data_IF_409358885764
#
_entry.id   IF_409358885764
#
_cell.length_a   1.000
_cell.length_b   1.000
_cell.length_c   1.000
_cell.angle_alpha   90.00
_cell.angle_beta   90.00
_cell.angle_gamma   90.00
#
_symmetry.space_group_name_H-M   'P 1'
#
loop_
_entity.id
_entity.type
_entity.pdbx_description
1 polymer ?
#
# COMPACT_ATOMS: atom_id res chain seq x y z
N UNK A 1 -40.35 -32.01 54.50
CA UNK A 1 -40.58 -32.81 53.69
C UNK A 1 -39.29 -32.36 52.17
N UNK A 2 -39.01 -33.89 52.32
CA UNK A 2 -37.88 -33.85 51.36
C UNK A 2 -37.76 -33.22 49.59
N UNK A 3 -38.94 -33.11 49.01
CA UNK A 3 -39.40 -32.64 48.16
C UNK A 3 -39.18 -30.87 47.13
N UNK A 4 -38.62 -30.38 48.60
CA UNK A 4 -38.11 -28.94 48.08
C UNK A 4 -36.20 -27.85 47.88
N UNK A 5 -36.07 -29.42 48.81
CA UNK A 5 -34.64 -28.99 48.66
C UNK A 5 -33.73 -29.60 47.05
N UNK A 6 -34.57 -30.13 45.94
CA UNK A 6 -34.06 -30.83 45.04
C UNK A 6 -33.62 -29.81 43.83
N UNK A 7 -34.76 -28.43 44.51
CA UNK A 7 -34.78 -27.51 43.31
C UNK A 7 -33.82 -26.56 43.18
N UNK A 8 -32.61 -26.18 44.48
CA UNK A 8 -31.68 -25.19 44.85
C UNK A 8 -30.87 -25.68 44.57
N UNK A 9 -30.48 -26.67 43.45
CA UNK A 9 -28.76 -26.94 43.27
C UNK A 9 -28.76 -26.81 41.86
N UNK A 10 -29.47 -25.97 41.02
CA UNK A 10 -29.35 -25.76 39.77
C UNK A 10 -28.40 -24.36 39.70
N UNK A 11 -27.14 -24.83 39.88
CA UNK A 11 -26.54 -23.69 39.83
C UNK A 11 -26.11 -23.37 38.34
N UNK A 12 -26.70 -22.70 37.74
CA UNK A 12 -26.33 -21.69 36.50
C UNK A 12 -25.30 -22.01 36.29
N UNK A 13 -24.56 -22.54 35.70
CA UNK A 13 -23.02 -22.22 35.01
C UNK A 13 -23.34 -21.43 33.89
N UNK A 14 -23.27 -20.22 34.25
CA UNK A 14 -22.68 -19.43 33.17
C UNK A 14 -21.87 -19.40 32.57
N UNK A 15 -21.75 -20.29 31.27
CA UNK A 15 -20.72 -20.42 30.73
C UNK A 15 -20.35 -19.07 29.76
N UNK A 16 -19.95 -18.41 30.51
CA UNK A 16 -18.82 -16.62 29.63
C UNK A 16 -18.51 -17.63 28.43
N UNK A 17 -19.08 -17.44 27.25
CA UNK A 17 -18.41 -17.53 25.83
C UNK A 17 -17.57 -16.51 26.33
N UNK A 18 -16.41 -16.56 26.49
CA UNK A 18 -15.60 -15.46 26.02
C UNK A 18 -15.20 -15.51 24.34
N UNK A 19 -16.47 -14.65 23.65
CA UNK A 19 -16.22 -14.32 22.34
C UNK A 19 -15.05 -13.74 22.22
N UNK A 20 -13.61 -14.94 22.01
CA UNK A 20 -12.50 -14.05 21.78
C UNK A 20 -12.61 -13.10 20.45
N UNK A 21 -12.27 -11.78 20.93
CA UNK A 21 -12.52 -10.85 19.61
C UNK A 21 -11.38 -11.11 18.98
N UNK A 22 -12.11 -11.69 17.64
CA UNK A 22 -10.76 -11.85 16.83
C UNK A 22 -10.52 -10.24 15.84
N UNK A 23 -9.53 -10.64 16.54
CA UNK A 23 -8.49 -8.99 16.67
C UNK A 23 -8.97 -8.65 14.71
N UNK A 24 -9.12 -7.38 14.48
CA UNK A 24 -9.91 -6.94 13.17
C UNK A 24 -8.77 -7.52 11.69
N UNK A 25 -8.97 -7.92 10.89
CA UNK A 25 -8.18 -8.28 9.71
C UNK A 25 -7.30 -6.91 9.08
N UNK A 26 -5.91 -7.26 8.79
CA UNK A 26 -5.50 -5.95 8.30
C UNK A 26 -6.36 -5.75 6.93
N UNK A 27 -5.79 -4.61 6.88
CA UNK A 27 -6.87 -3.97 5.73
C UNK A 27 -6.64 -4.36 4.53
N UNK A 28 -4.73 -4.92 4.54
CA UNK A 28 -4.72 -5.76 3.13
C UNK A 28 -5.33 -7.63 2.78
N UNK A 29 -6.41 -7.62 4.21
CA UNK A 29 -6.60 -8.55 4.25
C UNK A 29 -8.37 -8.41 4.30
N UNK A 30 -8.99 -7.01 3.96
CA UNK A 30 -10.57 -6.73 3.56
C UNK A 30 -10.53 -6.22 2.32
N UNK A 31 -11.79 -6.61 2.07
CA UNK A 31 -12.85 -6.93 0.61
C UNK A 31 -13.08 -5.25 0.65
N UNK A 32 -13.04 -4.21 2.06
CA UNK A 32 -14.38 -3.60 2.38
C UNK A 32 -13.07 -2.17 2.57
N UNK A 33 -11.71 -2.53 2.37
CA UNK A 33 -10.23 -2.14 2.41
C UNK A 33 -9.99 -1.26 1.33
N UNK A 34 -10.71 -0.84 1.01
CA UNK A 34 -10.57 -0.37 -1.15
C UNK A 34 -9.57 1.29 -1.08
N UNK A 35 -9.77 1.92 -0.28
CA UNK A 35 -8.89 3.01 0.13
C UNK A 35 -9.15 4.04 1.21
N UNK A 36 -8.17 4.95 1.81
CA UNK A 36 -8.74 5.81 3.05
C UNK A 36 -8.04 7.21 2.55
N UNK A 37 -8.32 8.22 2.88
CA UNK A 37 -8.17 9.57 2.52
C UNK A 37 -7.96 10.05 1.27
N UNK A 38 -7.98 8.71 0.30
CA UNK A 38 -7.61 9.51 -1.26
C UNK A 38 -8.99 10.08 -1.80
N UNK A 39 -8.03 11.42 -2.80
CA UNK A 39 -9.13 12.19 -3.27
C UNK A 39 -10.26 11.34 -4.41
N UNK A 40 -11.21 11.73 -4.33
CA UNK A 40 -12.35 11.45 -5.50
C UNK A 40 -12.00 11.05 -6.89
N UNK A 41 -12.08 9.69 -7.69
CA UNK A 41 -11.17 9.44 -8.63
C UNK A 41 -11.79 11.27 -10.02
N UNK A 42 -11.26 11.44 -10.57
CA UNK A 42 -11.42 11.99 -11.69
C UNK A 42 -10.41 12.63 -12.79
N UNK A 43 -10.48 12.90 -14.05
CA UNK A 43 -10.07 12.94 -15.09
C UNK A 43 -8.45 13.51 -15.06
N UNK A 44 -7.35 13.83 -15.59
CA UNK A 44 -6.06 14.02 -15.18
C UNK A 44 -6.14 15.42 -15.58
N UNK A 45 -5.96 16.40 -14.85
CA UNK A 45 -5.64 17.57 -15.55
C UNK A 45 -4.53 18.10 -14.98
N UNK A 46 -3.71 18.84 -15.86
CA UNK A 46 -1.72 19.06 -15.80
C UNK A 46 -2.14 20.21 -15.45
N UNK A 47 -1.71 21.56 -14.64
CA UNK A 47 -1.88 22.80 -14.76
C UNK A 47 -0.69 23.20 -14.90
N UNK A 48 -0.59 24.20 -16.05
CA UNK A 48 0.64 24.70 -16.95
C UNK A 48 0.26 26.05 -16.69
N UNK A 49 2.06 26.85 -16.77
CA UNK A 49 2.05 28.77 -16.50
C UNK A 49 1.15 29.35 -17.46
N UNK A 50 0.99 29.12 -18.15
CA UNK A 50 0.62 29.71 -19.59
C UNK A 50 0.05 28.96 -20.89
N UNK A 51 -0.99 28.90 -21.44
CA UNK A 51 -1.66 28.24 -22.30
C UNK A 51 -0.66 27.49 -23.71
N UNK A 52 0.49 28.58 -24.18
CA UNK A 52 1.26 28.38 -25.03
C UNK A 52 2.46 27.05 -24.71
N UNK A 53 2.44 26.53 -23.56
CA UNK A 53 3.57 25.65 -22.54
C UNK A 53 2.64 24.57 -22.95
N UNK A 54 1.76 24.50 -23.57
CA UNK A 54 0.73 23.13 -23.46
C UNK A 54 1.33 22.24 -24.83
N UNK A 55 1.55 23.13 -25.64
CA UNK A 55 2.40 22.42 -26.94
C UNK A 55 3.76 22.55 -27.01
N UNK A 56 4.62 22.61 -25.67
CA UNK A 56 5.46 22.38 -25.66
C UNK A 56 6.21 21.06 -26.01
N UNK A 57 7.53 20.45 -26.31
CA UNK A 57 7.67 19.29 -26.30
C UNK A 57 7.62 18.51 -24.99
N UNK A 58 7.46 17.42 -24.40
CA UNK A 58 7.41 16.53 -23.03
C UNK A 58 6.85 16.97 -22.23
N UNK A 59 5.53 17.29 -22.97
CA UNK A 59 4.41 17.50 -22.32
C UNK A 59 4.07 17.90 -20.76
N UNK A 60 3.03 17.39 -20.20
CA UNK A 60 2.92 17.86 -19.12
C UNK A 60 4.31 17.64 -17.93
N UNK A 61 5.35 16.58 -18.45
CA UNK A 61 6.54 16.82 -17.17
C UNK A 61 6.84 17.89 -17.06
N UNK A 62 7.09 19.19 -18.45
CA UNK A 62 7.62 20.18 -18.46
C UNK A 62 7.11 20.95 -17.67
N UNK A 63 5.67 20.97 -17.19
CA UNK A 63 5.09 21.71 -16.08
C UNK A 63 5.90 22.48 -15.23
N UNK A 64 6.21 23.81 -14.60
CA UNK A 64 6.51 24.32 -13.43
C UNK A 64 6.02 23.31 -12.22
N UNK A 65 4.75 23.02 -12.42
CA UNK A 65 3.74 22.29 -11.17
C UNK A 65 3.97 20.82 -11.50
N UNK A 66 4.71 20.21 -11.86
CA UNK A 66 4.89 18.74 -12.21
C UNK A 66 5.99 19.02 -11.14
N UNK A 67 6.48 17.58 -10.77
CA UNK A 67 7.57 17.16 -9.94
C UNK A 67 7.56 15.40 -9.81
N UNK A 68 8.48 14.75 -10.91
CA UNK A 68 8.64 13.60 -10.38
C UNK A 68 9.17 12.90 -9.21
N UNK A 69 8.53 11.94 -8.94
CA UNK A 69 9.43 11.16 -7.86
C UNK A 69 10.26 9.99 -8.36
N UNK A 70 9.96 10.00 -9.83
CA UNK A 70 10.56 8.27 -10.27
C UNK A 70 11.74 8.39 -9.96
N UNK A 71 12.67 7.58 -9.84
CA UNK A 71 14.07 7.02 -10.01
C UNK A 71 14.56 6.37 -8.71
N UNK A 72 15.52 6.35 -8.26
CA UNK A 72 16.17 5.75 -6.95
C UNK A 72 15.76 5.99 -5.45
N UNK A 73 15.13 4.92 -5.12
CA UNK A 73 14.10 4.78 -3.49
C UNK A 73 15.04 4.24 -2.61
N UNK A 74 15.09 3.78 -1.44
CA UNK A 74 15.38 3.18 -0.44
C UNK A 74 14.76 2.36 -0.31
N UNK A 75 15.12 0.79 -0.30
CA UNK A 75 14.50 -0.31 -0.48
C UNK A 75 14.81 -1.03 0.73
N UNK A 76 13.53 -1.91 1.50
CA UNK A 76 13.59 -3.02 1.98
C UNK A 76 12.61 -4.09 2.11
N UNK A 77 13.13 -4.94 1.79
CA UNK A 77 12.07 -6.27 1.60
C UNK A 77 12.50 -7.51 2.51
N UNK A 78 11.57 -7.77 2.63
CA UNK A 78 10.73 -8.98 3.55
C UNK A 78 9.61 -10.00 2.68
N UNK A 79 10.27 -11.14 3.41
CA UNK A 79 9.29 -11.96 2.70
C UNK A 79 7.56 -12.30 3.60
N UNK A 80 7.99 -12.35 4.93
CA UNK A 80 7.23 -12.14 5.57
C UNK A 80 6.47 -10.69 6.17
N UNK A 81 5.01 -10.52 6.25
CA UNK A 81 4.54 -9.16 6.66
C UNK A 81 5.15 -8.72 8.00
N UNK A 82 5.30 -10.32 8.75
CA UNK A 82 5.54 -10.07 10.33
C UNK A 82 6.84 -9.20 10.97
N UNK A 83 8.04 -9.36 9.68
CA UNK A 83 9.54 -9.09 9.23
C UNK A 83 9.54 -8.03 9.20
N UNK A 84 8.87 -7.19 8.58
CA UNK A 84 8.77 -5.43 8.04
C UNK A 84 9.55 -4.59 9.00
N UNK A 85 9.86 -4.02 8.71
CA UNK A 85 10.55 -2.86 9.37
C UNK A 85 9.54 -2.01 10.04
N UNK A 86 9.37 -1.34 11.18
CA UNK A 86 8.35 -1.10 11.57
C UNK A 86 8.89 0.49 12.02
N UNK A 87 7.87 1.53 12.41
CA UNK A 87 8.41 3.38 11.96
C UNK A 87 9.43 3.23 11.47
N UNK A 88 9.56 2.49 9.73
CA UNK A 88 10.10 3.18 9.06
C UNK A 88 9.94 4.36 8.02
N UNK A 89 8.99 4.85 8.18
CA UNK A 89 8.03 6.23 7.75
C UNK A 89 8.72 7.70 8.54
N UNK A 90 8.72 7.17 9.30
CA UNK A 90 9.54 8.03 10.55
C UNK A 90 10.55 9.40 9.91
N UNK A 91 10.19 10.43 10.07
CA UNK A 91 11.80 11.14 9.48
C UNK A 91 13.32 10.91 9.81
N UNK A 92 13.11 9.97 11.26
CA UNK A 92 14.41 10.31 12.00
C UNK A 92 14.88 8.61 11.58
N UNK A 93 14.22 7.88 11.05
CA UNK A 93 14.60 6.01 10.82
C UNK A 93 15.98 6.08 9.76
N UNK A 94 16.71 5.57 10.15
CA UNK A 94 17.92 5.06 9.01
C UNK A 94 17.99 4.45 8.52
N UNK A 95 17.94 4.56 7.23
CA UNK A 95 18.39 4.02 6.24
C UNK A 95 19.37 3.50 5.51
N UNK A 96 20.51 3.53 5.89
CA UNK A 96 21.56 3.71 5.83
C UNK A 96 21.97 2.38 5.33
N UNK A 97 21.34 0.96 5.80
CA UNK A 97 21.84 -0.45 5.74
C UNK A 97 20.40 -0.92 4.26
N UNK A 98 19.75 0.00 3.69
CA UNK A 98 18.65 -0.35 2.92
C UNK A 98 19.37 -0.52 1.70
N UNK A 99 19.13 -1.62 0.29
CA UNK A 99 19.35 -1.36 -0.55
C UNK A 99 18.14 -0.11 -1.49
N UNK A 100 19.15 0.19 -2.63
CA UNK A 100 18.48 1.37 -3.36
C UNK A 100 17.42 0.48 -4.94
N UNK A 101 16.30 0.80 -4.84
CA UNK A 101 15.56 0.04 -6.02
C UNK A 101 15.28 1.79 -7.01
N UNK A 102 14.89 1.15 -8.34
CA UNK A 102 14.59 1.82 -9.21
C UNK A 102 12.80 2.24 -9.69
N UNK A 103 12.53 3.31 -9.01
CA UNK A 103 11.03 3.68 -9.03
C UNK A 103 10.51 4.39 -10.36
N UNK A 104 10.04 3.86 -11.39
CA UNK A 104 8.93 2.57 -11.42
C UNK A 104 10.05 1.52 -11.76
N UNK A 105 9.37 0.35 -11.14
CA UNK A 105 9.44 -0.81 -11.09
C UNK A 105 9.64 -1.78 -10.33
N UNK A 106 8.99 -3.33 -10.95
CA UNK A 106 8.69 -4.14 -10.20
C UNK A 106 10.12 -4.64 -9.61
N UNK A 107 9.64 -5.20 -7.78
CA UNK A 107 10.95 -5.66 -7.41
C UNK A 107 11.76 -7.22 -7.71
N UNK A 108 10.76 -7.81 -8.50
CA UNK A 108 11.05 -9.22 -8.94
C UNK A 108 12.22 -9.23 -9.96
N UNK A 109 11.98 -7.79 -10.71
CA UNK A 109 12.83 -7.98 -12.26
C UNK A 109 14.28 -7.39 -11.27
N UNK A 110 14.22 -6.50 -10.04
CA UNK A 110 15.58 -6.29 -9.71
C UNK A 110 15.69 -6.89 -8.57
N UNK A 111 15.71 -8.40 -8.98
CA UNK A 111 16.52 -9.39 -7.54
C UNK A 111 15.77 -9.25 -6.40
N UNK A 112 14.47 -9.50 -5.95
CA UNK A 112 13.57 -9.33 -5.11
C UNK A 112 12.48 -10.65 -5.64
N UNK A 113 12.45 -11.30 -4.70
CA UNK A 113 10.96 -12.25 -4.69
C UNK A 113 11.01 -13.10 -5.86
N UNK A 114 10.26 -13.26 -6.53
CA UNK A 114 9.88 -14.48 -7.69
C UNK A 114 8.84 -14.25 -8.37
N UNK A 115 9.19 -13.78 -9.41
CA UNK A 115 7.95 -13.36 -10.49
C UNK A 115 7.42 -14.70 -11.21
N UNK A 116 6.07 -14.91 -10.77
CA UNK A 116 4.66 -16.15 -11.11
C UNK A 116 4.17 -15.90 -11.96
N UNK A 117 3.49 -16.24 -13.15
CA UNK A 117 2.82 -16.44 -13.86
C UNK A 117 1.81 -17.68 -14.39
N UNK A 118 0.15 -17.14 -13.80
CA UNK A 118 -0.60 -18.40 -13.42
C UNK A 118 -1.56 -17.73 -14.34
N UNK A 119 -2.19 -18.86 -15.31
CA UNK A 119 -3.08 -18.05 -16.39
C UNK A 119 -4.72 -18.55 -15.78
N UNK A 120 -4.82 -19.88 -14.68
CA UNK A 120 -6.23 -20.40 -14.40
C UNK A 120 -6.02 -20.17 -12.93
N UNK A 121 -5.59 -20.00 -12.38
CA UNK A 121 -5.40 -20.03 -11.03
C UNK A 121 -5.16 -18.79 -9.62
N UNK A 122 -5.15 -19.15 -8.69
CA UNK A 122 -4.45 -17.75 -8.01
C UNK A 122 -2.97 -18.21 -7.93
N UNK A 123 -2.15 -16.98 -8.00
CA UNK A 123 -1.03 -17.27 -7.76
C UNK A 123 -0.43 -18.05 -6.43
N UNK A 124 -1.05 -17.26 -5.48
CA UNK A 124 -1.07 -18.47 -4.02
C UNK A 124 -1.56 -19.43 -4.02
N UNK A 125 -2.05 -20.32 -4.79
CA UNK A 125 -3.08 -21.29 -4.50
C UNK A 125 -2.50 -22.33 -3.68
N UNK A 126 -3.06 -23.48 -3.12
CA UNK A 126 -2.75 -24.32 -2.19
C UNK A 126 -1.34 -25.40 -3.01
N UNK A 127 -0.82 -25.81 -3.85
CA UNK A 127 -0.54 -25.93 -4.76
C UNK A 127 1.27 -25.74 -4.60
N UNK A 128 1.20 -24.38 -4.75
CA UNK A 128 2.47 -23.32 -4.69
C UNK A 128 2.49 -22.75 -3.33
N UNK A 129 1.80 -22.44 -2.07
CA UNK A 129 1.72 -21.60 -1.39
C UNK A 129 1.41 -22.73 0.01
N UNK A 130 0.82 -23.52 0.00
CA UNK A 130 0.06 -24.50 1.45
C UNK A 130 -0.92 -23.45 1.81
N UNK A 131 -1.73 -22.73 1.08
CA UNK A 131 -2.54 -21.84 1.23
C UNK A 131 -3.84 -22.04 0.51
N UNK A 132 -4.68 -22.77 1.40
CA UNK A 132 -6.17 -23.12 1.05
C UNK A 132 -7.15 -21.78 0.67
N UNK A 133 -7.04 -21.29 -0.40
CA UNK A 133 -8.20 -20.16 -0.68
C UNK A 133 -9.57 -19.73 -0.28
N UNK A 134 -9.83 -18.94 0.86
CA UNK A 134 -10.43 -18.50 1.29
C UNK A 134 -10.93 -17.01 1.20
N UNK A 135 -11.34 -16.25 0.21
CA UNK A 135 -11.48 -15.01 0.08
C UNK A 135 -12.22 -14.42 1.00
N UNK A 136 -11.78 -13.04 1.48
CA UNK A 136 -11.11 -12.60 1.13
C UNK A 136 -9.03 -12.74 1.63
N UNK A 137 -9.16 -13.41 2.33
CA UNK A 137 -7.80 -13.99 2.94
C UNK A 137 -6.79 -14.23 1.83
N UNK A 138 -5.70 -13.60 1.99
CA UNK A 138 -4.45 -13.79 1.33
C UNK A 138 -3.53 -14.74 2.20
N UNK A 139 -2.16 -15.42 1.81
CA UNK A 139 -1.16 -15.73 2.88
C UNK A 139 -0.83 -15.00 3.51
N UNK A 140 -0.47 -15.04 4.57
CA UNK A 140 0.30 -14.48 5.48
C UNK A 140 1.95 -14.04 5.24
N UNK A 141 2.25 -15.58 5.63
CA UNK A 141 3.40 -15.87 6.31
C UNK A 141 4.20 -15.64 4.65
N UNK A 142 3.81 -16.13 3.42
CA UNK A 142 4.58 -15.73 2.17
C UNK A 142 3.66 -14.33 1.81
N UNK A 143 3.68 -13.32 2.38
CA UNK A 143 2.78 -11.95 1.88
C UNK A 143 4.21 -10.98 1.53
N UNK A 144 5.33 -11.04 0.67
CA UNK A 144 6.11 -10.50 0.43
C UNK A 144 6.23 -8.85 0.59
N UNK A 145 6.56 -8.29 1.44
CA UNK A 145 6.59 -6.64 1.79
C UNK A 145 7.60 -5.81 1.13
N UNK A 146 7.66 -4.82 0.29
CA UNK A 146 8.51 -3.95 0.34
C UNK A 146 8.38 -2.79 0.89
N UNK A 147 9.00 -2.17 1.44
CA UNK A 147 8.98 -0.89 2.46
C UNK A 147 10.27 0.44 1.51
N UNK A 148 9.28 1.17 1.07
CA UNK A 148 9.79 2.04 -0.18
C UNK A 148 10.26 3.27 1.01
N UNK A 149 11.39 3.96 0.50
CA UNK A 149 11.45 5.51 1.50
C UNK A 149 12.17 6.59 0.78
N UNK A 150 11.77 7.59 0.63
CA UNK A 150 12.25 9.01 -0.44
C UNK A 150 12.46 10.01 0.17
N UNK A 151 13.56 11.09 0.30
CA UNK A 151 13.47 12.28 0.18
C UNK A 151 12.73 13.03 -0.58
N UNK A 152 13.07 14.42 -0.47
CA UNK A 152 12.41 14.83 -1.77
C UNK A 152 11.99 16.63 -1.39
N UNK A 153 12.24 17.61 -1.68
CA UNK A 153 11.86 19.01 -1.67
C UNK A 153 10.73 19.83 -2.42
N UNK A 154 10.16 20.31 -1.94
CA UNK A 154 9.22 21.17 -3.07
C UNK A 154 9.36 22.47 -3.39
N UNK A 155 9.23 22.89 -4.88
CA UNK A 155 9.83 23.79 -5.07
C UNK A 155 9.37 25.19 -4.21
N UNK A 156 10.06 25.77 -4.16
CA UNK A 156 9.91 27.20 -2.80
C UNK A 156 8.39 27.96 -4.03
N UNK A 157 8.65 27.98 -4.97
CA UNK A 157 7.40 28.78 -5.71
C UNK A 157 5.79 28.06 -5.66
N UNK A 158 6.04 27.12 -5.35
CA UNK A 158 4.58 25.68 -4.95
C UNK A 158 4.50 26.75 -3.65
N UNK A 159 4.69 27.66 -2.76
CA UNK A 159 4.88 28.08 -1.33
C UNK A 159 2.64 28.85 -1.41
N UNK A 160 1.76 28.17 -0.69
CA UNK A 160 0.79 28.51 -1.00
C UNK A 160 -0.39 27.52 -2.18
N UNK A 161 0.03 26.82 -2.26
CA UNK A 161 -0.48 26.11 -3.51
C UNK A 161 -1.01 24.43 -2.82
N UNK A 162 -1.88 23.93 -3.44
CA UNK A 162 -2.31 22.61 -3.12
C UNK A 162 -1.38 21.83 -3.68
N UNK A 163 -0.68 20.79 -2.54
CA UNK A 163 -0.03 19.94 -3.48
C UNK A 163 -0.27 18.62 -3.29
N UNK A 164 -0.34 17.76 -4.26
CA UNK A 164 -1.06 16.60 -4.52
C UNK A 164 -0.11 15.33 -4.44
N UNK A 165 -0.16 14.39 -4.20
CA UNK A 165 0.89 13.21 -4.69
C UNK A 165 -0.33 12.09 -4.75
N UNK A 166 0.75 11.70 -6.50
CA UNK A 166 -0.19 10.67 -7.15
C UNK A 166 0.68 9.61 -7.00
N UNK A 167 0.24 8.30 -6.90
CA UNK A 167 0.15 7.45 -7.16
C UNK A 167 0.14 6.23 -8.53
N UNK A 168 0.34 6.53 -9.48
CA UNK A 168 -0.12 5.79 -10.85
C UNK A 168 -0.24 4.11 -10.98
N UNK A 169 0.48 3.88 -10.40
CA UNK A 169 0.26 1.96 -10.28
C UNK A 169 0.69 1.66 -9.08
N UNK A 170 0.55 0.74 -8.56
CA UNK A 170 1.12 0.46 -6.95
C UNK A 170 0.38 -1.13 -7.06
N UNK A 171 1.20 -2.42 -6.99
CA UNK A 171 1.00 -3.64 -6.67
C UNK A 171 0.78 -4.62 -5.42
N UNK A 172 0.19 -4.86 -4.90
CA UNK A 172 -1.71 -5.11 -4.93
C UNK A 172 -1.85 -4.07 -4.02
N UNK A 173 -1.91 -3.89 -2.53
CA UNK A 173 -1.58 -3.06 -1.63
C UNK A 173 -0.41 -1.99 -1.32
N UNK A 174 -1.07 -0.91 -0.63
CA UNK A 174 -0.16 -0.09 -0.05
C UNK A 174 -0.52 1.04 1.20
N UNK A 175 0.24 0.94 1.97
CA UNK A 175 -0.04 2.26 2.91
C UNK A 175 0.76 3.37 2.14
N UNK A 176 0.44 4.20 2.52
CA UNK A 176 1.50 5.81 2.50
C UNK A 176 1.68 6.57 3.24
N UNK A 177 2.81 7.57 3.38
CA UNK A 177 3.13 8.27 4.77
C UNK A 177 3.65 9.33 3.59
N UNK A 178 3.53 11.04 4.52
CA UNK A 178 4.53 11.80 4.08
C UNK A 178 4.87 12.46 5.61
N UNK A 179 6.25 12.73 5.97
CA UNK A 179 6.76 13.37 7.38
C UNK A 179 6.50 12.37 8.48
N UNK A 180 6.24 11.18 8.73
CA UNK A 180 6.14 10.41 9.42
C UNK A 180 4.06 10.65 9.62
N UNK A 181 3.25 11.23 8.60
CA UNK A 181 1.83 11.10 9.20
C UNK A 181 1.58 10.04 8.17
N UNK A 182 0.66 9.36 8.60
CA UNK A 182 -0.12 8.62 7.76
C UNK A 182 -1.08 9.35 6.95
N UNK A 183 -0.92 9.27 5.33
CA UNK A 183 -1.94 9.39 4.76
C UNK A 183 -3.26 8.59 4.03
N UNK A 184 -3.06 7.38 3.94
CA UNK A 184 -4.03 6.14 4.20
C UNK A 184 -3.13 5.19 3.36
N UNK A 185 -4.29 4.47 2.61
CA UNK A 185 -3.75 3.68 2.14
C UNK A 185 -4.43 3.41 0.50
N UNK A 186 -4.55 2.41 -0.42
CA UNK A 186 -5.06 2.00 -1.37
C UNK A 186 -4.78 0.81 -1.64
N UNK A 187 -5.90 -0.38 -2.73
CA UNK A 187 -5.99 -1.27 -2.83
C UNK A 187 -6.96 -1.22 -4.40
N UNK A 188 -6.14 -1.59 -5.21
CA UNK A 188 -6.76 -1.49 -6.57
C UNK A 188 -5.22 -1.15 -7.50
N UNK A 189 -4.73 -2.07 -8.34
CA UNK A 189 -3.49 -2.20 -8.32
C UNK A 189 -2.95 -1.77 -9.62
N UNK A 190 -3.74 -1.21 -10.38
CA UNK A 190 -3.69 -0.42 -11.88
C UNK A 190 -4.51 0.96 -11.67
N UNK A 191 -4.61 1.45 -10.72
CA UNK A 191 -5.42 2.70 -10.32
C UNK A 191 -4.74 3.70 -9.93
N UNK A 192 -4.64 4.84 -10.22
CA UNK A 192 -4.15 6.03 -9.47
C UNK A 192 -4.38 6.25 -8.31
N UNK A 193 -4.25 6.98 -7.51
CA UNK A 193 -4.62 7.34 -5.80
C UNK A 193 -3.94 8.72 -5.77
N UNK A 194 -4.52 9.43 -5.19
CA UNK A 194 -4.36 10.68 -5.26
C UNK A 194 -4.08 11.27 -3.52
N UNK A 195 -3.14 11.84 -2.79
CA UNK A 195 -3.89 12.62 -1.50
C UNK A 195 -3.60 13.80 -1.73
N UNK A 196 -4.12 14.76 -0.99
CA UNK A 196 -3.74 16.05 -0.57
C UNK A 196 -2.89 16.37 0.27
N UNK A 197 -1.56 16.60 0.17
CA UNK A 197 0.03 16.36 1.23
C UNK A 197 0.05 18.15 1.47
N UNK A 198 -0.78 19.23 1.22
CA UNK A 198 -0.41 20.58 1.92
C UNK A 198 -0.13 20.64 3.22
N UNK A 199 -0.82 20.57 3.82
CA UNK A 199 -0.52 20.32 5.12
C UNK A 199 0.14 19.61 5.73
N UNK A 200 0.99 18.57 5.25
CA UNK A 200 1.74 17.84 6.29
C UNK A 200 3.20 17.79 5.82
N UNK A 201 3.36 18.89 4.29
CA UNK A 201 4.72 19.31 3.92
C UNK A 201 5.24 20.26 5.11
N UNK A 202 6.50 19.71 5.07
CA UNK A 202 8.24 20.83 5.62
C UNK A 202 8.38 21.87 4.22
N UNK A 203 8.67 22.96 4.54
CA UNK A 203 9.43 23.88 3.84
C UNK A 203 10.86 23.63 3.33
N UNK A 204 11.17 22.23 3.95
CA UNK A 204 12.88 21.98 3.54
C UNK A 204 12.78 20.84 3.11
N UNK A 205 13.54 19.75 3.69
CA UNK A 205 13.53 18.63 3.49
C UNK A 205 11.96 17.69 3.47
N UNK A 206 11.50 17.14 2.50
CA UNK A 206 10.51 15.79 2.98
C UNK A 206 10.47 14.59 2.98
N UNK A 207 10.01 13.59 3.54
CA UNK A 207 9.67 12.09 3.42
C UNK A 207 8.86 11.61 3.13
N UNK A 208 8.92 10.78 2.36
CA UNK A 208 7.74 9.78 1.35
C UNK A 208 7.92 8.27 1.84
N UNK A 209 7.04 7.89 2.25
CA UNK A 209 6.97 6.41 2.63
C UNK A 209 6.17 5.39 2.05
N UNK A 210 6.01 4.56 1.11
CA UNK A 210 5.46 3.74 1.25
C UNK A 210 5.54 1.82 1.90
N UNK A 211 4.83 1.29 2.72
CA UNK A 211 4.67 0.19 2.39
C UNK A 211 3.99 -1.21 1.69
N UNK A 212 4.47 -1.49 0.76
CA UNK A 212 4.07 -2.49 -0.45
C UNK A 212 3.43 -3.85 -0.10
N UNK A 213 2.06 -4.48 -0.07
CA UNK A 213 2.32 -5.80 -0.42
C UNK A 213 1.63 -6.38 -1.59
N UNK A 214 2.22 -7.78 -1.34
CA UNK A 214 2.00 -8.31 -2.82
C UNK A 214 0.97 -9.37 -3.08
N UNK A 215 0.08 -9.29 -2.17
CA UNK A 215 -1.14 -9.40 -2.23
C UNK A 215 -2.08 -8.63 -0.92
N UNK A 216 -3.29 -8.99 -1.39
CA UNK A 216 -4.24 -8.44 -0.81
C UNK A 216 -5.66 -9.26 -1.37
N UNK A 217 -6.52 -8.45 -0.95
CA UNK A 217 -8.26 -9.26 -1.05
C UNK A 217 -8.40 -9.08 -2.13
N UNK A 218 -7.94 -7.97 -2.61
CA UNK A 218 -8.09 -7.47 -4.62
C UNK A 218 -7.63 -8.36 -5.58
N UNK A 219 -6.86 -8.91 -4.66
CA UNK A 219 -5.89 -10.02 -5.87
C UNK A 219 -7.01 -10.76 -6.18
N UNK A 220 -7.77 -11.15 -5.58
CA UNK A 220 -8.78 -12.23 -5.73
C UNK A 220 -9.79 -11.70 -7.13
N UNK A 221 -9.75 -10.61 -7.03
CA UNK A 221 -10.35 -9.95 -8.94
C UNK A 221 -9.17 -9.34 -9.70
N UNK A 222 -8.21 -9.51 -9.37
CA UNK A 222 -6.82 -8.67 -10.33
C UNK A 222 -6.51 -9.74 -10.90
N UNK A 223 -6.74 -10.98 -10.49
CA UNK A 223 -5.75 -12.07 -10.94
C UNK A 223 -6.10 -12.82 -12.10
N UNK A 224 -5.35 -12.65 -13.32
CA UNK A 224 -5.97 -13.19 -14.98
C UNK A 224 -4.30 -13.77 -15.11
N UNK A 225 -4.75 -13.68 -16.79
CA UNK A 225 -3.78 -14.55 -17.58
C UNK A 225 -2.94 -13.53 -17.54
N UNK A 226 -1.63 -13.28 -16.76
CA UNK A 226 -0.52 -12.51 -17.08
C UNK A 226 0.70 -13.02 -15.92
N UNK A 227 1.71 -12.47 -15.95
CA UNK A 227 2.97 -12.01 -15.11
C UNK A 227 2.14 -11.43 -13.91
N UNK A 228 2.68 -12.12 -12.11
CA UNK A 228 2.61 -11.70 -11.09
C UNK A 228 3.59 -11.08 -10.66
N UNK A 229 3.45 -9.17 -10.91
CA UNK A 229 4.84 -8.55 -10.28
C UNK A 229 4.46 -7.98 -9.32
N UNK A 230 5.18 -6.90 -8.42
CA UNK A 230 4.63 -6.46 -7.63
C UNK A 230 5.43 -4.75 -7.55
N UNK A 231 5.12 -4.10 -6.74
CA UNK A 231 5.98 -2.88 -6.30
C UNK A 231 5.02 -1.70 -7.05
N UNK A 232 5.97 -0.48 -7.36
CA UNK A 232 5.76 0.90 -8.45
C UNK A 232 6.13 0.21 -9.53
N UNK A 233 4.94 0.16 -10.14
CA UNK A 233 4.64 0.28 -12.04
C UNK A 233 4.71 1.62 -12.77
N UNK A 234 5.64 1.34 -13.66
CA UNK A 234 5.57 2.37 -14.68
C UNK A 234 3.84 2.31 -14.92
N UNK A 235 3.29 3.56 -15.32
CA UNK A 235 2.19 3.61 -16.14
C UNK A 235 2.03 3.80 -17.80
N UNK A 236 1.59 2.64 -18.44
CA UNK A 236 1.58 2.34 -20.15
C UNK A 236 0.90 3.00 -20.62
#
# INVERSE_FOLDING_TARGET
SAASDVYKRQVLAATTFTLAQQQPLPEWQSQYAVGLNKLAPHTYVWPYANASDIEKPGGYEQSPFYMSLNGKWKFHWVKNPDNRPKDFYQPSYYTGGWADINVPGNWERQGYGTAIYVNETYEFDDKMFNFKKNPPLVPHAENEVGSYRRTFKVPADWKGRRVVLCCEGVISFYYVWVNGKLLGYNQGSKTAAEWDITDVLNEGENVVALEVYRWSAGAYLECQDMWRLSGIEPVS
#
